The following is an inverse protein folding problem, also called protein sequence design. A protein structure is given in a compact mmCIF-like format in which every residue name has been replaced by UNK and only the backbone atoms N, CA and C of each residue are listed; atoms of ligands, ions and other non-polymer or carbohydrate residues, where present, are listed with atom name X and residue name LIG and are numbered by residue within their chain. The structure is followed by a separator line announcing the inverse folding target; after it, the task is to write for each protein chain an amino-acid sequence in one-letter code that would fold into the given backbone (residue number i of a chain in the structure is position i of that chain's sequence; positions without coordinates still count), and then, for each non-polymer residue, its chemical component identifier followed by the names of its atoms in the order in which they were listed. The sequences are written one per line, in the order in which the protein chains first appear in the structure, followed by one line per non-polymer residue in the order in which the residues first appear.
data_IF_002897028783
#
_entry.id   IF_002897028783
#
_cell.length_a   1.000
_cell.length_b   1.000
_cell.length_c   1.000
_cell.angle_alpha   90.00
_cell.angle_beta   90.00
_cell.angle_gamma   90.00
#
_symmetry.space_group_name_H-M   'P 1'
#
loop_
_entity.id
_entity.type
_entity.pdbx_description
1 polymer ?
#
# COMPACT_ATOMS: atom_id res chain seq x y z
N UNK A 1 -1.18 -17.60 -8.64
CA UNK A 1 -1.80 -16.66 -7.88
C UNK A 1 -0.68 -15.43 -8.06
N UNK A 2 -1.22 -14.14 -8.33
CA UNK A 2 -0.16 -13.27 -8.99
C UNK A 2 -0.04 -12.63 -7.15
N UNK A 3 1.16 -12.23 -7.04
CA UNK A 3 1.95 -11.14 -6.07
C UNK A 3 1.72 -10.03 -5.89
N UNK A 4 0.73 -8.93 -4.81
CA UNK A 4 0.43 -7.76 -5.10
C UNK A 4 1.11 -7.08 -4.10
N UNK A 5 1.35 -6.08 -4.53
CA UNK A 5 2.19 -5.00 -3.04
C UNK A 5 0.84 -4.07 -2.93
N UNK A 6 0.39 -4.19 -2.26
CA UNK A 6 -0.55 -3.17 -1.46
C UNK A 6 -0.73 -1.66 -1.21
N UNK A 7 -0.96 -0.78 -1.81
CA UNK A 7 -1.63 0.62 -1.36
C UNK A 7 -1.92 1.40 -0.12
N UNK A 8 -1.56 1.81 0.41
CA UNK A 8 -2.21 2.50 1.01
C UNK A 8 -3.82 3.44 1.56
N UNK A 9 -4.09 3.27 0.33
CA UNK A 9 -5.37 4.21 -0.45
C UNK A 9 -6.25 2.28 -0.53
N UNK A 10 -6.04 1.47 -0.74
CA UNK A 10 -7.12 0.04 -0.41
C UNK A 10 -7.11 -0.40 0.71
N UNK A 11 -5.96 -0.44 1.55
CA UNK A 11 -5.79 -0.54 3.27
C UNK A 11 -7.03 0.42 4.05
N UNK A 12 -7.24 1.71 3.76
CA UNK A 12 -7.96 2.43 4.18
C UNK A 12 -9.48 2.54 3.62
N UNK A 13 -9.77 1.83 2.19
CA UNK A 13 -10.71 1.91 1.80
C UNK A 13 -11.32 0.53 2.07
N UNK A 14 -10.36 -0.42 2.22
CA UNK A 14 -11.19 -1.85 2.60
C UNK A 14 -11.65 -1.94 4.23
N UNK A 15 -10.86 -0.96 5.16
CA UNK A 15 -11.12 -1.25 6.65
C UNK A 15 -12.45 0.09 6.75
N UNK A 16 -13.01 0.41 5.81
CA UNK A 16 -14.35 1.60 6.20
C UNK A 16 -15.29 0.96 5.00
N UNK A 17 -15.26 -0.09 4.72
CA UNK A 17 -16.15 -1.22 3.44
C UNK A 17 -16.73 -0.19 2.33
N UNK A 18 -15.43 0.09 1.65
CA UNK A 18 -15.52 1.34 1.17
C UNK A 18 -15.44 1.18 -0.69
N UNK A 19 -14.68 -0.48 -1.07
CA UNK A 19 -15.16 -1.27 -1.97
C UNK A 19 -15.43 -2.01 -2.62
N UNK A 20 -15.85 -1.84 -3.55
CA UNK A 20 -16.95 -3.22 -4.70
C UNK A 20 -16.57 -4.11 -4.09
N UNK A 21 -17.45 -4.86 -4.63
CA UNK A 21 -17.91 -6.31 -3.80
C UNK A 21 -17.02 -7.66 -4.80
N UNK A 22 -16.73 -7.14 -5.95
CA UNK A 22 -14.92 -8.19 -6.33
C UNK A 22 -13.86 -7.44 -5.96
N UNK A 23 -13.72 -6.19 -5.15
CA UNK A 23 -12.76 -5.72 -5.20
C UNK A 23 -12.65 -6.03 -3.45
N UNK A 24 -13.28 -6.55 -2.81
CA UNK A 24 -13.41 -6.98 -1.47
C UNK A 24 -13.09 -8.21 -1.39
N UNK A 25 -13.59 -9.45 -2.46
CA UNK A 25 -13.40 -10.41 -2.73
C UNK A 25 -12.17 -10.79 -3.24
N UNK A 26 -11.96 -9.73 -3.76
CA UNK A 26 -9.91 -9.67 -4.81
C UNK A 26 -9.33 -9.50 -2.84
N UNK A 27 -9.53 -8.78 -2.31
CA UNK A 27 -8.43 -8.45 -1.38
C UNK A 27 -8.39 -9.39 -0.20
N UNK A 28 -9.81 -10.13 0.75
CA UNK A 28 -9.96 -10.96 1.36
C UNK A 28 -9.00 -12.06 0.68
N UNK A 29 -8.90 -12.65 -0.69
CA UNK A 29 -7.90 -13.80 -1.01
C UNK A 29 -6.58 -13.10 -0.63
N UNK A 30 -6.11 -11.75 -1.06
CA UNK A 30 -4.78 -11.72 -1.03
C UNK A 30 -4.40 -11.75 0.91
N UNK A 31 -5.58 -10.94 1.51
CA UNK A 31 -5.68 -10.86 2.77
C UNK A 31 -5.17 -12.18 3.47
N UNK A 32 -5.81 -13.57 3.04
CA UNK A 32 -5.59 -14.60 3.17
C UNK A 32 -4.43 -15.49 2.97
N UNK A 33 -3.67 -14.63 1.90
CA UNK A 33 -2.33 -14.80 1.73
C UNK A 33 -1.46 -14.21 2.83
N UNK A 34 -0.17 -13.53 2.14
CA UNK A 34 0.97 -13.44 3.28
C UNK A 34 0.85 -11.96 2.28
N UNK A 35 0.22 -10.86 3.04
CA UNK A 35 0.17 -10.12 2.31
C UNK A 35 0.76 -8.94 2.15
N UNK A 36 1.66 -7.93 1.05
CA UNK A 36 2.80 -7.71 0.70
C UNK A 36 3.24 -6.28 0.29
N UNK A 37 3.90 -5.52 2.06
CA UNK A 37 3.91 -3.59 1.87
C UNK A 37 4.92 -3.15 1.76
N UNK A 38 5.25 -2.13 1.37
CA UNK A 38 6.00 -1.61 1.11
C UNK A 38 6.68 -0.84 2.89
N UNK A 39 8.08 -0.64 2.76
CA UNK A 39 8.28 -0.02 4.23
C UNK A 39 7.36 1.18 4.20
N UNK A 40 7.34 2.70 2.82
CA UNK A 40 6.54 3.68 2.90
C UNK A 40 5.18 3.03 3.07
N UNK A 41 3.95 2.18 2.76
CA UNK A 41 2.89 2.21 2.88
C UNK A 41 2.77 1.54 4.78
N UNK A 42 4.03 0.82 5.31
CA UNK A 42 3.94 0.72 6.33
C UNK A 42 3.85 2.13 7.31
N UNK A 43 5.01 3.31 6.89
CA UNK A 43 4.78 4.31 7.64
C UNK A 43 3.73 4.74 7.86
N UNK A 44 2.80 4.41 6.49
CA UNK A 44 1.58 5.50 6.37
C UNK A 44 0.92 4.68 7.30
N UNK A 45 0.56 4.23 6.94
CA UNK A 45 -0.61 2.65 7.86
C UNK A 45 -0.30 3.12 9.23
N UNK A 46 0.81 3.17 9.78
CA UNK A 46 1.50 3.25 11.14
C UNK A 46 1.30 4.90 11.85
N UNK A 47 1.14 5.33 10.98
CA UNK A 47 0.77 7.10 11.14
C UNK A 47 -0.67 7.23 11.16
N UNK A 48 -1.35 6.45 10.63
CA UNK A 48 -2.78 6.92 10.80
C UNK A 48 -3.46 6.49 11.74
N UNK A 49 -4.60 8.10 12.20
CA UNK A 49 -5.21 8.47 12.64
C UNK A 49 -6.63 7.77 12.84
N UNK A 50 -7.00 6.88 12.49
CA UNK A 50 -8.14 6.09 12.42
C UNK A 50 -9.21 5.75 12.66
N UNK A 51 -8.39 5.14 14.25
CA UNK A 51 -9.87 4.78 14.84
C UNK A 51 -10.10 2.93 15.19
N UNK A 52 -8.97 2.71 14.19
CA UNK A 52 -8.46 0.99 13.57
C UNK A 52 -7.26 0.49 13.38
N UNK A 53 -6.52 1.70 14.57
CA UNK A 53 -5.35 1.41 15.18
C UNK A 53 -4.74 -0.06 15.44
N UNK A 54 -5.50 -0.83 16.47
CA UNK A 54 -5.16 -2.05 16.59
C UNK A 54 -5.40 -2.97 15.21
N UNK A 55 -6.34 -2.51 14.56
CA UNK A 55 -6.48 -3.85 13.04
C UNK A 55 -5.46 -3.57 12.33
N UNK A 56 -5.20 -2.07 11.94
CA UNK A 56 -3.63 -1.48 11.20
C UNK A 56 -2.60 -2.34 11.66
N UNK A 57 -2.28 -2.70 13.11
CA UNK A 57 -1.14 -2.95 13.33
C UNK A 57 -0.79 -4.21 13.48
N UNK A 58 -2.42 -5.08 13.66
CA UNK A 58 -2.16 -6.46 13.00
C UNK A 58 -1.80 -7.10 11.70
N UNK A 59 -2.87 -6.26 10.57
CA UNK A 59 -2.35 -6.52 9.22
C UNK A 59 -0.88 -5.79 9.13
N UNK A 60 -0.54 -4.83 9.40
CA UNK A 60 1.36 -4.84 9.75
C UNK A 60 1.95 -5.71 9.49
N UNK A 61 2.04 -6.19 10.53
CA UNK A 61 2.31 -7.52 11.92
C UNK A 61 2.25 -8.87 10.92
N UNK A 62 1.29 -8.96 10.66
CA UNK A 62 0.66 -10.12 9.34
C UNK A 62 1.59 -10.29 7.94
N UNK A 63 1.81 -8.55 7.62
CA UNK A 63 2.49 -8.64 6.33
C UNK A 63 4.07 -8.65 6.33
N UNK A 64 4.58 -9.63 4.92
CA UNK A 64 5.92 -9.30 4.56
C UNK A 64 5.91 -8.04 3.93
N UNK A 65 7.28 -7.05 4.62
CA UNK A 65 7.60 -5.49 4.42
C UNK A 65 8.74 -5.75 3.29
N UNK A 66 9.01 -5.11 2.15
CA UNK A 66 9.90 -4.80 1.25
C UNK A 66 10.48 -3.32 1.75
N UNK A 67 11.49 -3.22 2.23
CA UNK A 67 12.32 -2.05 2.33
C UNK A 67 12.78 -1.27 0.97
N UNK A 68 13.06 -0.32 1.32
CA UNK A 68 14.16 0.34 -0.24
C UNK A 68 15.54 0.29 0.14
N UNK A 69 16.08 -0.41 -1.19
CA UNK A 69 17.54 -0.96 -1.13
C UNK A 69 17.92 -0.06 -1.49
N UNK A 70 19.10 0.63 -1.94
CA UNK A 70 19.91 1.34 -2.94
C UNK A 70 19.21 1.53 -4.33
N UNK A 71 19.31 0.33 -4.53
CA UNK A 71 18.90 -0.13 -5.74
C UNK A 71 17.47 0.20 -6.17
N UNK A 72 16.80 -0.04 -5.35
CA UNK A 72 15.20 0.42 -5.58
C UNK A 72 15.06 2.19 -5.43
N UNK A 73 16.35 2.40 -4.24
CA UNK A 73 16.00 4.16 -4.77
C UNK A 73 16.41 4.45 -5.88
N UNK A 74 17.54 3.56 -6.37
CA UNK A 74 17.98 4.28 -8.08
C UNK A 74 17.22 3.78 -9.47
N UNK A 75 16.27 3.08 -8.98
CA UNK A 75 15.28 2.54 -10.20
C UNK A 75 14.02 4.02 -9.90
N UNK A 76 13.70 4.21 -8.47
CA UNK A 76 12.59 5.18 -8.79
C UNK A 76 13.14 6.85 -8.71
N UNK A 77 14.51 6.75 -8.84
CA UNK A 77 14.71 8.02 -9.36
C UNK A 77 15.07 7.90 -11.20
N UNK A 78 15.24 6.90 -11.60
CA UNK A 78 15.39 6.98 -13.32
C UNK A 78 13.98 7.06 -13.50
N UNK A 79 12.87 6.07 -13.21
CA UNK A 79 11.31 5.98 -13.26
C UNK A 79 10.53 7.76 -13.16
N UNK A 80 11.12 8.19 -12.09
CA UNK A 80 10.77 9.67 -11.77
C UNK A 80 11.47 10.81 -12.55
N UNK A 81 12.34 10.65 -13.66
CA UNK A 81 13.18 11.07 -14.28
C UNK A 81 12.71 10.89 -15.54
N UNK A 82 12.70 9.75 -16.14
CA UNK A 82 11.97 9.48 -17.22
C UNK A 82 10.36 9.38 -17.50
N UNK A 83 9.62 9.86 -16.71
CA UNK A 83 8.25 10.38 -16.53
C UNK A 83 8.75 11.34 -16.22
N UNK A 84 7.40 12.60 -17.24
CA UNK A 84 7.34 14.13 -17.00
C UNK A 84 6.06 13.71 -16.14
N UNK A 85 5.92 14.15 -14.61
CA UNK A 85 5.60 13.89 -14.27
C UNK A 85 4.71 15.42 -14.30
N UNK A 86 3.77 15.45 -15.49
CA UNK A 86 2.65 16.36 -15.40
C UNK A 86 1.63 16.38 -14.55
N UNK A 87 1.61 16.95 -12.91
CA UNK A 87 0.86 17.38 -12.34
C UNK A 87 0.74 18.96 -12.85
N UNK A 88 -0.38 19.11 -13.26
CA UNK A 88 -1.42 20.51 -13.37
C UNK A 88 -1.35 21.19 -11.85
N UNK A 89 -0.44 22.42 -12.09
CA UNK A 89 -0.67 22.79 -10.55
C UNK A 89 -1.86 23.29 -11.08
N UNK A 90 -2.71 23.56 -10.36
CA UNK A 90 -4.13 24.32 -9.78
C UNK A 90 -3.33 25.46 -9.77
N UNK A 91 -3.48 26.79 -10.28
CA UNK A 91 -3.52 27.77 -9.99
C UNK A 91 -4.30 28.48 -9.05
#
# INVERSE_FOLDING_TARGET
MGQYLIDTNIVSKYLAGLLPLEGERLLDSVIDSIPQLSVITQIELLSWKSGFETRVTEFVNDSSIFTLTEEIVGMCVKLRRDRKCEHPMQQ
#
